data_IF_396149744943
#
_entry.id   IF_396149744943
#
_cell.length_a   1.000
_cell.length_b   1.000
_cell.length_c   1.000
_cell.angle_alpha   90.00
_cell.angle_beta   90.00
_cell.angle_gamma   90.00
#
_symmetry.space_group_name_H-M   'P 1'
#
loop_
_entity.id
_entity.type
_entity.pdbx_description
1 polymer ?
#
# COMPACT_ATOMS: atom_id res chain seq x y z
N UNK A 1 25.35 -19.16 13.22
CA UNK A 1 23.92 -19.58 13.08
C UNK A 1 23.34 -19.41 14.04
N UNK A 2 21.96 -18.40 13.78
CA UNK A 2 20.91 -17.66 14.59
C UNK A 2 20.36 -19.34 14.56
N UNK A 3 19.98 -19.65 15.79
CA UNK A 3 19.33 -20.69 16.17
C UNK A 3 17.85 -20.14 16.53
N UNK A 4 16.26 -20.31 15.61
CA UNK A 4 15.38 -19.58 16.00
C UNK A 4 15.09 -20.34 17.33
N UNK A 5 14.27 -20.23 17.92
CA UNK A 5 13.38 -20.63 19.42
C UNK A 5 11.80 -20.76 18.90
N UNK A 6 11.57 -21.74 19.06
CA UNK A 6 10.41 -22.42 19.46
C UNK A 6 9.41 -21.43 19.84
N UNK A 7 8.37 -20.23 19.51
CA UNK A 7 7.03 -19.86 20.30
C UNK A 7 6.43 -20.58 21.22
N UNK A 8 6.20 -22.02 20.54
CA UNK A 8 4.89 -22.48 20.93
C UNK A 8 5.52 -24.00 20.49
N UNK A 9 6.34 -24.74 22.25
CA UNK A 9 6.21 -26.02 21.84
C UNK A 9 5.05 -27.15 22.03
N UNK A 10 5.17 -28.62 21.94
CA UNK A 10 4.41 -29.38 21.69
C UNK A 10 4.23 -30.22 20.82
N UNK A 11 3.57 -30.85 19.69
CA UNK A 11 3.44 -31.87 18.66
C UNK A 11 4.48 -31.68 17.91
N UNK A 12 5.67 -30.96 17.72
CA UNK A 12 6.40 -30.89 16.69
C UNK A 12 6.43 -30.25 15.27
N UNK A 13 5.24 -29.95 14.66
CA UNK A 13 4.87 -29.12 13.84
C UNK A 13 6.35 -28.22 13.31
N UNK A 14 5.95 -28.14 12.17
CA UNK A 14 6.87 -27.19 11.20
C UNK A 14 8.70 -27.18 12.02
N UNK A 15 8.78 -28.16 11.67
CA UNK A 15 10.11 -28.72 12.05
C UNK A 15 10.32 -28.51 13.44
N UNK A 16 9.74 -28.46 14.33
CA UNK A 16 9.93 -28.54 15.80
C UNK A 16 9.91 -26.44 16.04
N UNK A 17 9.51 -25.88 15.16
CA UNK A 17 9.27 -24.33 15.15
C UNK A 17 8.39 -23.56 15.68
N UNK A 18 6.80 -24.16 15.10
CA UNK A 18 5.27 -23.60 15.75
C UNK A 18 4.48 -25.01 15.83
N UNK A 19 4.07 -25.42 16.64
CA UNK A 19 3.63 -26.44 17.26
C UNK A 19 2.17 -25.64 17.47
N UNK A 20 1.20 -27.01 16.54
CA UNK A 20 -0.52 -26.82 16.69
C UNK A 20 -0.34 -27.25 15.34
N UNK A 21 -1.33 -28.10 14.95
CA UNK A 21 -2.12 -28.50 14.26
C UNK A 21 -2.32 -27.44 13.07
N UNK A 22 -2.18 -27.76 11.87
CA UNK A 22 -2.33 -26.58 10.78
C UNK A 22 -3.94 -26.52 10.04
N UNK A 23 -4.31 -25.26 9.98
CA UNK A 23 -5.93 -24.74 9.61
C UNK A 23 -5.52 -25.64 8.15
N UNK A 24 -6.62 -26.58 8.00
CA UNK A 24 -6.61 -27.20 6.29
C UNK A 24 -7.03 -26.03 5.65
N UNK A 25 -8.52 -25.47 5.81
CA UNK A 25 -9.16 -24.29 5.29
C UNK A 25 -7.90 -23.38 5.07
N UNK A 26 -7.07 -22.79 5.81
CA UNK A 26 -6.34 -21.59 5.38
C UNK A 26 -5.07 -22.32 4.80
N UNK A 27 -4.97 -23.26 4.83
CA UNK A 27 -3.63 -23.58 3.78
C UNK A 27 -4.12 -24.02 2.47
N UNK A 28 -5.44 -24.60 2.04
CA UNK A 28 -6.27 -24.17 1.02
C UNK A 28 -6.39 -23.47 0.27
N UNK A 29 -6.89 -22.17 1.30
CA UNK A 29 -7.35 -20.66 0.45
C UNK A 29 -5.64 -19.89 0.33
N UNK A 30 -4.93 -20.56 1.29
CA UNK A 30 -3.53 -20.01 0.30
C UNK A 30 -2.94 -20.56 -0.88
N UNK A 31 -3.06 -21.67 -0.88
CA UNK A 31 -2.67 -21.60 -2.15
C UNK A 31 -3.47 -21.95 -3.14
N UNK A 32 -5.17 -21.77 -3.38
CA UNK A 32 -5.50 -21.18 -4.54
C UNK A 32 -5.54 -19.51 -4.45
N UNK A 33 -4.99 -19.18 -3.32
CA UNK A 33 -4.93 -17.79 -3.86
C UNK A 33 -3.39 -17.39 -4.35
N UNK A 34 -2.26 -18.48 -4.47
CA UNK A 34 -1.36 -19.00 -5.09
C UNK A 34 -1.51 -19.38 -6.54
N UNK A 35 -2.44 -20.03 -6.67
CA UNK A 35 -2.53 -20.53 -8.18
C UNK A 35 -3.22 -19.34 -9.00
N UNK A 36 -4.24 -18.51 -8.57
CA UNK A 36 -4.81 -17.14 -8.72
C UNK A 36 -3.98 -16.55 -9.47
N UNK A 37 -2.65 -16.20 -8.76
CA UNK A 37 -2.21 -15.41 -8.60
C UNK A 37 -0.88 -15.59 -9.89
N UNK A 38 -0.17 -17.35 -10.02
CA UNK A 38 0.31 -17.67 -10.77
C UNK A 38 -0.34 -17.38 -12.54
N UNK A 39 -2.07 -17.89 -12.76
CA UNK A 39 -1.90 -17.91 -13.79
C UNK A 39 -2.73 -16.64 -14.41
N UNK A 40 -2.70 -15.71 -13.39
CA UNK A 40 -3.45 -14.38 -13.75
C UNK A 40 -2.26 -13.17 -13.88
N UNK A 41 -1.18 -13.46 -13.34
CA UNK A 41 -0.05 -12.66 -13.28
C UNK A 41 -0.08 -11.82 -14.03
N UNK A 42 -0.03 -12.03 -15.43
CA UNK A 42 0.67 -10.89 -16.80
C UNK A 42 -0.90 -10.06 -16.80
N UNK A 43 -1.82 -10.47 -16.53
CA UNK A 43 -3.11 -10.15 -16.76
C UNK A 43 -3.46 -8.77 -15.33
N UNK A 44 -2.96 -9.54 -14.46
CA UNK A 44 -2.86 -8.51 -13.13
C UNK A 44 -1.79 -7.37 -13.16
N UNK A 45 -0.72 -7.85 -13.72
CA UNK A 45 0.44 -6.60 -13.89
C UNK A 45 -0.22 -6.00 -14.65
N UNK A 46 -1.13 -5.83 -16.19
CA UNK A 46 -0.88 -5.37 -17.06
C UNK A 46 -2.51 -4.31 -16.50
N UNK A 47 -3.38 -4.92 -15.66
CA UNK A 47 -3.75 -3.88 -15.02
C UNK A 47 -3.63 -2.67 -14.32
N UNK A 48 -2.32 -3.32 -13.11
CA UNK A 48 -2.07 -1.87 -12.22
C UNK A 48 -1.16 -1.28 -13.03
N UNK A 49 -0.92 -1.71 -14.38
CA UNK A 49 -0.19 -0.74 -15.16
C UNK A 49 -0.99 0.52 -15.66
N UNK A 50 -2.15 -0.22 -16.45
CA UNK A 50 -3.51 0.58 -16.69
C UNK A 50 -3.67 2.11 -15.72
N UNK A 51 -4.04 1.21 -14.79
CA UNK A 51 -4.31 1.81 -13.08
C UNK A 51 -3.39 2.81 -12.57
N UNK A 52 -2.10 2.97 -12.80
CA UNK A 52 -1.16 3.78 -12.51
C UNK A 52 -1.07 4.48 -13.24
N UNK A 53 -0.49 4.11 -15.23
CA UNK A 53 -0.75 5.12 -15.86
C UNK A 53 -1.91 6.52 -16.35
N UNK A 54 -3.06 5.75 -15.47
CA UNK A 54 -4.56 6.83 -15.24
C UNK A 54 -3.91 7.54 -14.35
N UNK A 55 -3.90 6.62 -12.97
CA UNK A 55 -3.71 7.98 -12.33
C UNK A 55 -2.44 9.14 -12.13
N UNK A 56 -1.35 8.87 -13.01
CA UNK A 56 -0.54 9.46 -13.34
C UNK A 56 -0.67 10.78 -14.38
N UNK A 57 -1.79 10.28 -15.08
CA UNK A 57 -2.59 11.24 -16.15
C UNK A 57 -3.36 12.30 -15.64
N UNK A 58 -4.26 11.71 -14.66
CA UNK A 58 -4.84 12.29 -14.07
C UNK A 58 -4.26 13.35 -13.04
N UNK A 59 -3.46 12.83 -12.43
CA UNK A 59 -2.18 13.72 -11.29
C UNK A 59 -1.83 14.89 -12.43
N UNK A 60 -1.22 14.81 -12.96
CA UNK A 60 -0.74 15.38 -14.57
C UNK A 60 -1.60 16.74 -14.84
N UNK A 61 -2.69 16.33 -15.02
CA UNK A 61 -3.92 17.51 -14.99
C UNK A 61 -5.07 18.02 -14.38
N UNK A 62 -4.33 17.76 -12.89
CA UNK A 62 -5.09 18.54 -11.71
C UNK A 62 -4.25 19.65 -11.58
N UNK A 63 -4.92 20.12 -10.83
CA UNK A 63 -4.35 21.64 -10.17
C UNK A 63 -3.14 21.36 -8.75
N UNK A 64 -2.99 19.62 -8.45
CA UNK A 64 -2.44 19.67 -7.16
C UNK A 64 -0.82 19.86 -7.68
N UNK A 65 -0.37 20.51 -6.37
CA UNK A 65 1.16 20.30 -6.50
C UNK A 65 1.41 19.31 -5.37
N UNK A 66 2.07 18.17 -6.38
CA UNK A 66 2.45 16.87 -5.88
C UNK A 66 3.98 16.61 -6.06
N UNK A 67 4.51 15.16 -5.48
CA UNK A 67 5.60 15.14 -5.70
C UNK A 67 5.71 14.01 -4.67
N UNK A 68 6.26 12.74 -6.19
CA UNK A 68 6.05 11.39 -6.04
C UNK A 68 7.41 11.07 -5.30
N UNK A 69 7.48 10.09 -4.15
CA UNK A 69 8.31 9.75 -3.33
C UNK A 69 8.73 8.35 -4.03
N UNK A 70 10.37 8.21 -4.11
CA UNK A 70 10.65 7.11 -4.82
C UNK A 70 10.84 6.64 -6.21
N UNK A 71 11.53 5.76 -6.84
CA UNK A 71 11.50 5.82 -8.32
C UNK A 71 10.25 5.71 -8.83
N UNK A 72 10.12 6.20 -9.99
CA UNK A 72 8.60 5.91 -10.36
C UNK A 72 8.53 4.35 -10.99
N UNK A 73 9.42 4.54 -11.77
CA UNK A 73 10.29 2.68 -13.09
C UNK A 73 10.35 2.01 -11.85
N UNK A 74 11.46 1.94 -11.03
CA UNK A 74 11.82 0.77 -10.47
C UNK A 74 10.41 0.13 -8.39
N UNK A 75 9.45 0.46 -9.05
CA UNK A 75 8.30 -0.32 -8.16
C UNK A 75 7.53 -1.33 -8.52
N UNK A 76 6.48 -1.48 -7.73
CA UNK A 76 5.44 -2.57 -8.19
C UNK A 76 4.58 -1.45 -8.22
N UNK A 77 3.86 -1.77 -10.12
CA UNK A 77 3.23 -0.96 -10.54
C UNK A 77 1.22 -0.90 -9.92
N UNK A 78 0.96 -1.30 -8.83
CA UNK A 78 -0.13 -1.17 -8.39
C UNK A 78 -0.01 -0.43 -6.69
N UNK A 79 1.36 0.38 -6.77
CA UNK A 79 1.99 1.06 -5.67
C UNK A 79 2.07 2.60 -5.70
N UNK A 80 1.66 3.63 -5.70
CA UNK A 80 2.50 4.67 -5.43
C UNK A 80 2.30 5.73 -3.99
N UNK A 81 3.61 6.48 -3.52
CA UNK A 81 3.48 7.56 -2.56
C UNK A 81 3.82 8.09 -3.03
N UNK A 82 2.78 9.69 -2.90
CA UNK A 82 2.85 11.01 -3.32
C UNK A 82 2.77 11.96 -2.12
N UNK A 83 3.56 13.03 -2.18
CA UNK A 83 2.94 14.03 -1.08
C UNK A 83 2.50 15.03 -1.63
N UNK A 84 1.30 15.69 -1.00
CA UNK A 84 0.93 16.86 -1.85
C UNK A 84 1.56 18.38 -1.03
N UNK A 85 1.91 19.16 -1.32
CA UNK A 85 2.51 20.29 -0.82
C UNK A 85 1.39 20.99 -0.02
N UNK A 86 2.44 21.71 1.08
CA UNK A 86 1.12 22.46 1.50
C UNK A 86 0.23 21.63 2.26
N UNK A 87 -0.02 20.46 2.13
CA UNK A 87 -0.90 19.31 2.92
C UNK A 87 -0.70 18.59 4.23
N UNK A 88 -1.66 18.08 5.08
CA UNK A 88 -1.26 17.07 5.87
C UNK A 88 -2.30 16.11 5.49
N UNK A 89 -1.56 14.71 5.28
CA UNK A 89 -2.46 13.71 4.72
C UNK A 89 -3.56 13.19 5.76
N UNK A 90 -3.16 13.12 7.06
CA UNK A 90 -4.41 12.75 8.10
C UNK A 90 -5.83 13.53 7.56
N UNK A 91 -5.35 14.89 7.49
CA UNK A 91 -6.28 16.16 6.99
C UNK A 91 -7.47 15.80 5.82
N UNK A 92 -6.43 15.40 4.93
CA UNK A 92 -6.97 14.61 3.45
C UNK A 92 -8.23 14.16 3.59
N UNK A 93 -7.54 13.00 4.80
CA UNK A 93 -8.24 11.63 4.43
C UNK A 93 -9.69 11.83 5.15
N UNK A 94 -9.86 12.97 6.19
CA UNK A 94 -11.53 13.68 6.71
C UNK A 94 -12.12 13.44 6.13
N UNK A 95 -11.60 13.85 4.48
CA UNK A 95 -12.61 14.90 3.72
C UNK A 95 -13.37 13.59 2.64
N UNK A 96 -12.46 12.44 2.59
CA UNK A 96 -12.31 11.25 1.93
C UNK A 96 -12.97 10.11 2.63
N UNK A 97 -13.71 10.10 3.32
CA UNK A 97 -14.27 9.14 4.37
C UNK A 97 -14.83 7.73 3.72
N UNK A 98 -14.59 7.71 2.33
CA UNK A 98 -15.22 7.13 1.27
C UNK A 98 -13.72 6.30 0.33
N UNK A 99 -12.56 6.94 0.77
CA UNK A 99 -11.54 6.39 0.00
C UNK A 99 -10.49 6.05 1.41
N UNK A 100 -10.09 4.89 1.15
CA UNK A 100 -9.36 4.16 2.17
C UNK A 100 -7.56 4.55 1.53
N UNK A 101 -7.32 5.25 2.15
CA UNK A 101 -5.73 5.80 2.03
C UNK A 101 -5.05 5.34 3.32
N UNK A 102 -3.62 5.44 3.18
CA UNK A 102 -2.54 5.24 3.88
C UNK A 102 -1.51 6.17 4.26
N UNK A 103 -1.18 6.85 5.57
CA UNK A 103 -0.33 7.42 5.96
C UNK A 103 0.81 6.60 5.50
N UNK A 104 0.94 5.55 5.83
CA UNK A 104 2.46 5.03 6.21
C UNK A 104 2.81 4.36 7.43
N UNK A 105 1.84 5.35 8.91
CA UNK A 105 2.33 5.04 10.10
C UNK A 105 1.25 4.20 11.12
N UNK A 106 0.24 3.59 9.41
CA UNK A 106 -0.62 3.27 10.20
C UNK A 106 -1.12 1.68 11.12
N UNK A 107 0.36 1.57 12.26
CA UNK A 107 0.22 0.34 12.77
C UNK A 107 0.52 0.59 14.17
N UNK A 108 0.36 1.62 15.01
CA UNK A 108 0.96 2.02 16.12
C UNK A 108 -0.26 2.85 17.13
N UNK A 109 -1.06 1.82 17.60
CA UNK A 109 -1.62 2.64 19.10
C UNK A 109 -2.02 4.33 19.14
N UNK A 110 -2.92 4.97 18.40
CA UNK A 110 -2.65 6.17 18.68
C UNK A 110 -1.70 7.33 18.72
N UNK A 111 -0.39 7.13 18.15
CA UNK A 111 0.69 8.21 17.96
C UNK A 111 0.75 8.52 16.45
N UNK A 112 0.86 9.57 16.02
CA UNK A 112 0.93 9.97 14.65
C UNK A 112 2.37 9.70 14.63
N UNK A 113 3.40 8.62 14.40
CA UNK A 113 4.42 8.06 14.10
C UNK A 113 4.92 8.40 12.67
N UNK A 114 6.08 9.45 12.27
CA UNK A 114 6.15 9.66 11.12
C UNK A 114 6.96 8.46 10.33
N UNK A 115 6.74 8.16 9.40
CA UNK A 115 6.72 6.91 8.69
C UNK A 115 8.64 7.04 8.51
N UNK A 116 9.06 5.75 8.94
CA UNK A 116 10.58 5.57 9.62
C UNK A 116 11.48 5.10 7.43
N UNK A 117 10.00 4.76 7.09
CA UNK A 117 10.83 4.77 5.28
C UNK A 117 11.09 5.97 4.52
N UNK A 118 10.23 6.83 4.50
CA UNK A 118 10.35 8.47 4.10
C UNK A 118 11.30 8.95 5.21
N UNK A 119 11.47 9.03 6.60
CA UNK A 119 12.66 9.42 7.32
C UNK A 119 14.08 8.47 6.70
N UNK A 120 13.97 7.86 6.21
CA UNK A 120 15.42 7.15 6.01
C UNK A 120 15.70 7.68 4.39
N UNK A 121 14.73 7.72 3.50
CA UNK A 121 14.80 8.73 2.46
C UNK A 121 15.59 10.26 2.52
N UNK A 122 15.34 10.52 4.09
CA UNK A 122 15.82 11.80 4.60
C UNK A 122 14.64 12.75 3.44
N UNK A 123 13.54 12.53 3.11
CA UNK A 123 12.74 13.84 2.64
C UNK A 123 12.35 14.86 4.29
N UNK A 124 12.59 15.98 3.89
CA UNK A 124 11.64 17.38 4.54
C UNK A 124 10.74 16.74 5.43
N UNK A 125 10.13 17.54 6.90
CA UNK A 125 9.01 16.68 7.52
C UNK A 125 7.56 17.77 6.84
N UNK A 126 7.97 18.77 5.93
CA UNK A 126 6.30 18.81 5.51
C UNK A 126 5.85 17.80 4.19
N UNK A 127 7.27 17.49 3.80
CA UNK A 127 6.79 16.17 2.48
C UNK A 127 6.54 15.01 3.33
N UNK A 128 6.83 14.43 4.31
CA UNK A 128 6.81 13.75 5.05
C UNK A 128 5.06 13.43 5.65
N UNK A 129 5.25 15.01 6.17
CA UNK A 129 3.31 15.09 6.28
C UNK A 129 2.01 15.00 5.12
N UNK A 130 2.63 15.52 4.34
CA UNK A 130 1.63 15.44 3.35
C UNK A 130 1.81 14.42 2.59
N UNK A 131 2.61 13.20 2.86
CA UNK A 131 2.50 11.81 2.23
C UNK A 131 1.63 11.10 2.44
N UNK A 132 1.49 10.17 1.70
CA UNK A 132 0.15 9.37 1.49
C UNK A 132 0.35 8.28 0.17
N UNK A 133 0.05 6.70 0.73
CA UNK A 133 0.07 5.54 -0.12
C UNK A 133 -1.67 5.50 -0.86
N UNK A 134 -1.46 5.29 -2.09
CA UNK A 134 -2.06 4.66 -3.24
C UNK A 134 -2.18 3.64 -3.43
N UNK A 135 -2.81 2.28 -3.54
CA UNK A 135 -2.71 1.38 -3.47
C UNK A 135 -3.72 0.66 -4.12
N UNK A 136 -3.48 0.07 -5.40
CA UNK A 136 -4.46 -0.33 -6.29
C UNK A 136 -4.51 -1.69 -6.03
N UNK A 137 -5.99 -2.24 -5.90
CA UNK A 137 -6.58 -3.54 -6.04
C UNK A 137 -6.66 -4.55 -7.42
N UNK A 138 -7.13 -5.94 -7.53
CA UNK A 138 -7.33 -6.32 -8.63
C UNK A 138 -9.24 -5.93 -9.33
N UNK A 139 -9.47 -5.16 -8.82
CA UNK A 139 -10.75 -4.67 -8.79
C UNK A 139 -10.85 -2.67 -8.91
N UNK A 140 -9.59 -2.25 -8.89
CA UNK A 140 -9.53 -0.60 -8.91
C UNK A 140 -9.65 -0.49 -10.49
N UNK A 141 -10.77 0.45 -10.18
CA UNK A 141 -11.38 1.14 -11.62
C UNK A 141 -10.81 2.79 -11.93
N UNK A 142 -10.49 2.84 -13.10
CA UNK A 142 -9.90 4.17 -13.65
C UNK A 142 -11.24 5.28 -13.34
N UNK A 143 -12.36 4.76 -12.89
CA UNK A 143 -13.42 5.99 -12.41
C UNK A 143 -13.23 5.96 -11.03
N UNK A 144 -12.93 5.20 -10.17
CA UNK A 144 -12.35 5.40 -8.87
C UNK A 144 -11.10 6.21 -8.58
N UNK A 145 -10.26 6.28 -9.45
CA UNK A 145 -9.03 6.98 -9.87
C UNK A 145 -9.62 8.05 -9.52
N UNK A 146 -10.25 8.79 -10.86
CA UNK A 146 -10.92 9.98 -11.33
C UNK A 146 -11.78 10.17 -9.84
N UNK A 147 -12.35 9.45 -9.14
CA UNK A 147 -12.99 10.36 -7.88
C UNK A 147 -12.07 10.58 -7.00
N UNK A 148 -11.07 9.67 -6.37
CA UNK A 148 -9.52 10.28 -5.71
C UNK A 148 -9.08 11.77 -6.25
N UNK A 149 -8.81 11.78 -7.59
CA UNK A 149 -8.39 13.19 -8.08
C UNK A 149 -9.13 14.16 -7.85
N UNK A 150 -10.35 14.40 -8.20
CA UNK A 150 -11.57 14.52 -8.08
C UNK A 150 -11.93 15.14 -6.44
N UNK A 151 -11.14 14.68 -5.74
CA UNK A 151 -11.75 14.82 -4.05
C UNK A 151 -10.28 15.67 -3.58
N UNK A 152 -8.96 15.31 -4.17
CA UNK A 152 -8.45 15.61 -3.91
C UNK A 152 -8.28 17.16 -4.25
N UNK A 153 -8.55 17.61 -5.59
CA UNK A 153 -8.91 18.82 -5.87
C UNK A 153 -9.59 19.86 -5.30
N UNK A 154 -10.60 19.29 -4.31
CA UNK A 154 -11.79 20.11 -4.05
C UNK A 154 -11.00 20.38 -2.54
N UNK A 155 -10.09 20.22 -2.08
CA UNK A 155 -9.17 20.11 -1.03
C UNK A 155 -8.22 21.53 -0.66
#
# INVERSE_FOLDING_TARGET
KNTLRPLMSGGGQEMNLRSGTLSPALCVGLGEACKDLTDNREKYTKHFEEIKSSLLSDLENSNLEYVINGNIEQRIPNNLNIAIKGKVAEQLFNFMPHIALSSGSACTSGTIEISHVLSAMKLDDDRIDGSFRISAGRKTTKEEIKELIKSLNNE
#
